data_IF_381828666678
#
_entry.id   IF_381828666678
#
_cell.length_a   1.000
_cell.length_b   1.000
_cell.length_c   1.000
_cell.angle_alpha   90.00
_cell.angle_beta   90.00
_cell.angle_gamma   90.00
#
_symmetry.space_group_name_H-M   'P 1'
#
loop_
_entity.id
_entity.type
_entity.pdbx_description
1 polymer ?
#
# COMPACT_ATOMS: atom_id res chain seq x y z
N UNK A 1 -7.46 -13.23 22.37
CA UNK A 1 -7.79 -12.04 22.77
C UNK A 1 -6.90 -11.72 21.21
N UNK A 2 -8.16 -11.15 20.61
CA UNK A 2 -8.41 -11.03 19.11
C UNK A 2 -7.66 -9.75 18.43
N UNK A 3 -6.46 -10.22 17.64
CA UNK A 3 -6.15 -9.14 16.37
C UNK A 3 -7.04 -8.37 15.81
N UNK A 4 -6.77 -7.95 14.54
CA UNK A 4 -7.13 -7.46 13.25
C UNK A 4 -6.33 -7.38 12.28
N UNK A 5 -7.02 -7.90 10.91
CA UNK A 5 -7.01 -8.50 10.04
C UNK A 5 -7.89 -7.45 8.99
N UNK A 6 -7.14 -7.01 7.78
CA UNK A 6 -7.83 -5.87 7.15
C UNK A 6 -7.00 -5.98 5.34
N UNK A 7 -7.86 -6.09 4.29
CA UNK A 7 -7.37 -6.34 3.14
C UNK A 7 -7.35 -4.64 2.48
N UNK A 8 -6.75 -4.33 2.32
CA UNK A 8 -6.40 -2.50 1.21
C UNK A 8 -5.47 -2.58 -0.15
N UNK A 9 -6.86 -2.10 -0.98
CA UNK A 9 -6.49 -2.19 -1.94
C UNK A 9 -6.23 -1.15 -2.58
N UNK A 10 -4.89 -0.24 -3.41
CA UNK A 10 -4.51 0.68 -3.47
C UNK A 10 -4.27 1.14 -5.00
N UNK A 11 -5.08 2.16 -5.47
CA UNK A 11 -4.85 2.07 -6.87
C UNK A 11 -4.70 3.88 -7.55
N UNK A 12 -4.06 3.70 -9.18
CA UNK A 12 -3.67 4.57 -9.34
C UNK A 12 -2.68 5.33 -10.07
N UNK A 13 -1.21 6.15 -10.22
CA UNK A 13 -0.98 6.18 -10.96
C UNK A 13 0.89 6.29 -10.60
N UNK A 14 1.95 6.26 -11.12
CA UNK A 14 3.76 6.09 -11.15
C UNK A 14 3.89 6.87 -12.20
N UNK A 15 5.06 7.49 -11.82
CA UNK A 15 6.18 8.03 -12.99
C UNK A 15 7.10 7.76 -12.54
N UNK A 16 8.32 7.09 -13.85
CA UNK A 16 9.84 7.49 -12.97
C UNK A 16 10.05 9.13 -13.04
N UNK A 17 11.33 8.98 -11.87
CA UNK A 17 11.71 10.44 -11.54
C UNK A 17 12.58 11.51 -12.92
N UNK A 18 13.00 10.01 -13.60
CA UNK A 18 13.86 10.51 -15.36
C UNK A 18 12.60 10.83 -16.33
N UNK A 19 11.36 10.34 -16.40
CA UNK A 19 10.62 10.86 -16.84
C UNK A 19 9.11 11.00 -16.24
N UNK A 20 8.84 12.47 -15.97
CA UNK A 20 7.33 12.76 -15.23
C UNK A 20 6.05 13.08 -15.95
N UNK A 21 6.39 13.05 -17.61
CA UNK A 21 5.82 13.06 -18.37
C UNK A 21 4.96 11.70 -18.90
N UNK A 22 5.70 10.61 -18.32
CA UNK A 22 5.04 9.43 -18.68
C UNK A 22 4.60 8.25 -17.19
N UNK A 23 3.18 8.75 -17.32
CA UNK A 23 2.28 8.35 -16.05
C UNK A 23 2.09 6.92 -16.33
N UNK A 24 2.03 5.93 -16.09
CA UNK A 24 1.86 4.76 -15.74
C UNK A 24 1.06 4.04 -14.35
N UNK A 25 0.26 3.19 -14.55
CA UNK A 25 -1.05 2.55 -13.84
C UNK A 25 -0.14 2.24 -12.93
N UNK A 26 -0.48 2.10 -11.35
CA UNK A 26 0.07 1.37 -10.28
C UNK A 26 -0.99 0.67 -9.45
N UNK A 27 -1.06 -0.46 -8.93
CA UNK A 27 -1.58 -0.91 -7.67
C UNK A 27 -1.47 -1.92 -7.14
N UNK A 28 -1.86 -1.89 -5.45
CA UNK A 28 -1.26 -2.84 -4.57
C UNK A 28 -2.21 -3.24 -4.38
N UNK A 29 -2.49 -4.52 -3.64
CA UNK A 29 -2.94 -5.25 -2.75
C UNK A 29 -1.94 -5.81 -2.02
N UNK A 30 -2.92 -5.18 -0.03
CA UNK A 30 -1.44 -5.65 0.68
C UNK A 30 -2.90 -6.09 1.64
N UNK A 31 -2.75 -7.34 2.71
CA UNK A 31 -3.15 -8.05 3.53
C UNK A 31 -1.91 -7.47 5.03
N UNK A 32 -3.10 -6.89 5.92
CA UNK A 32 -2.82 -6.26 6.92
C UNK A 32 -2.80 -7.25 8.28
N UNK A 33 -2.03 -7.55 9.23
CA UNK A 33 -2.15 -8.68 10.37
C UNK A 33 -1.66 -8.08 11.59
N UNK A 34 -2.44 -8.12 12.43
CA UNK A 34 -2.18 -6.74 13.42
C UNK A 34 -1.85 -7.87 14.76
N UNK A 35 -0.54 -7.78 14.94
CA UNK A 35 -0.13 -9.11 16.75
C UNK A 35 -1.31 -8.31 17.48
N UNK A 36 -1.23 -9.11 18.61
CA UNK A 36 -2.08 -8.65 19.71
C UNK A 36 -2.16 -7.76 20.37
N UNK A 37 -3.49 -6.79 20.57
CA UNK A 37 -3.84 -5.63 20.72
C UNK A 37 -2.63 -5.53 22.14
N UNK A 38 -2.19 -5.85 22.84
CA UNK A 38 -1.28 -5.24 24.06
C UNK A 38 0.13 -4.99 23.58
N UNK A 39 0.30 -6.05 22.35
CA UNK A 39 1.75 -5.79 21.61
C UNK A 39 1.57 -4.86 20.61
N UNK A 40 0.55 -4.06 20.03
CA UNK A 40 0.15 -3.11 19.47
C UNK A 40 0.16 -1.89 20.27
N UNK A 41 -0.67 -1.82 20.91
CA UNK A 41 -0.95 -0.45 22.29
C UNK A 41 1.07 -0.15 22.35
N UNK A 42 2.20 -0.99 23.24
CA UNK A 42 3.44 -0.75 22.96
C UNK A 42 4.25 -0.50 21.69
N UNK A 43 3.66 -1.07 20.15
CA UNK A 43 4.13 -0.54 19.25
C UNK A 43 3.08 -0.46 18.11
N UNK A 44 2.86 0.45 17.74
CA UNK A 44 1.38 0.89 16.41
C UNK A 44 2.24 0.55 15.28
N UNK A 45 2.50 -1.13 15.01
CA UNK A 45 2.77 -1.55 13.62
C UNK A 45 2.57 -2.65 13.67
N UNK A 46 2.18 -3.41 12.25
CA UNK A 46 1.11 -4.13 11.52
C UNK A 46 1.83 -5.03 10.43
N UNK A 47 2.38 -5.92 10.36
CA UNK A 47 3.06 -6.68 9.13
C UNK A 47 1.84 -6.88 7.69
N UNK A 48 2.15 -5.93 7.15
CA UNK A 48 1.40 -6.48 5.50
C UNK A 48 2.32 -7.09 4.86
N UNK A 49 1.55 -7.87 3.57
CA UNK A 49 1.95 -9.52 2.87
C UNK A 49 1.39 -8.98 1.49
N UNK A 50 1.68 -8.95 0.64
CA UNK A 50 0.58 -8.90 -0.41
C UNK A 50 1.36 -8.74 -2.07
N UNK A 51 0.41 -8.80 -2.87
CA UNK A 51 1.00 -8.02 -4.11
C UNK A 51 1.23 -6.44 -4.67
N UNK A 52 2.13 -6.42 -5.82
CA UNK A 52 1.78 -5.13 -6.62
C UNK A 52 2.02 -4.86 -7.94
N UNK A 53 1.35 -4.08 -8.72
CA UNK A 53 1.36 -4.48 -10.16
C UNK A 53 2.10 -2.94 -10.37
N UNK A 54 3.01 -2.79 -10.76
CA UNK A 54 3.22 -1.68 -12.02
C UNK A 54 4.27 -2.18 -12.68
N UNK A 55 3.58 -1.47 -14.05
CA UNK A 55 3.99 -2.06 -15.56
C UNK A 55 5.34 -1.39 -15.42
N UNK A 56 6.54 -2.30 -16.33
CA UNK A 56 7.56 -1.60 -16.62
C UNK A 56 8.63 -1.28 -15.28
N UNK A 57 8.10 -1.87 -14.05
CA UNK A 57 9.08 -2.34 -12.91
C UNK A 57 8.27 -3.33 -11.70
N UNK A 58 7.46 -3.56 -11.69
CA UNK A 58 7.30 -4.77 -10.87
C UNK A 58 5.51 -5.39 -11.13
N UNK A 59 5.51 -6.80 -12.11
CA UNK A 59 3.90 -7.39 -12.81
C UNK A 59 3.64 -7.94 -11.61
N UNK A 60 2.56 -7.80 -11.09
CA UNK A 60 2.25 -8.77 -9.93
C UNK A 60 3.58 -9.81 -8.89
N UNK A 61 4.13 -8.64 -8.62
CA UNK A 61 5.29 -9.03 -7.41
C UNK A 61 4.47 -8.99 -6.10
N UNK A 62 5.11 -10.10 -5.43
CA UNK A 62 4.67 -10.39 -3.81
C UNK A 62 5.66 -9.16 -3.23
N UNK A 63 4.75 -8.78 -2.05
CA UNK A 63 5.41 -7.46 -1.42
C UNK A 63 5.34 -7.91 0.22
N UNK A 64 6.35 -7.25 0.92
CA UNK A 64 6.05 -7.60 2.23
C UNK A 64 6.50 -6.24 2.75
N UNK A 65 5.89 -6.08 4.19
CA UNK A 65 6.16 -4.71 4.94
C UNK A 65 5.75 -4.71 6.29
N UNK A 66 5.54 -3.31 6.61
CA UNK A 66 5.27 -2.91 7.70
C UNK A 66 4.11 -2.02 7.23
N UNK A 67 3.02 -1.43 8.44
CA UNK A 67 2.00 -0.31 7.92
C UNK A 67 2.07 0.14 9.48
N UNK A 68 2.84 1.49 9.82
CA UNK A 68 2.70 2.23 10.97
C UNK A 68 1.36 2.95 11.28
N UNK A 69 0.56 2.59 12.41
CA UNK A 69 -0.53 2.89 12.88
C UNK A 69 -1.05 4.00 13.73
N UNK A 70 0.48 5.03 13.57
CA UNK A 70 0.06 6.50 14.91
C UNK A 70 -1.07 7.28 14.68
N UNK A 71 -1.84 6.80 13.92
CA UNK A 71 -3.37 7.52 13.67
C UNK A 71 -3.31 8.60 14.60
N UNK A 72 -3.49 7.68 16.37
CA UNK A 72 -3.80 8.50 17.15
C UNK A 72 -3.13 9.68 18.01
N UNK A 73 -1.99 9.32 17.61
CA UNK A 73 -1.00 10.79 18.06
C UNK A 73 -0.22 11.54 17.06
N UNK A 74 0.28 10.95 16.04
CA UNK A 74 0.18 12.28 14.46
C UNK A 74 -0.81 12.21 13.71
N UNK A 75 -1.51 11.35 13.39
CA UNK A 75 -2.58 11.45 12.42
C UNK A 75 -2.23 10.68 11.20
N UNK A 76 -0.84 10.16 11.23
CA UNK A 76 -0.51 9.45 9.98
C UNK A 76 -0.21 7.74 10.18
N UNK A 77 0.05 7.29 9.04
CA UNK A 77 0.18 5.49 8.62
C UNK A 77 1.16 5.53 7.85
N UNK A 78 2.16 5.47 7.76
CA UNK A 78 3.22 5.24 7.21
C UNK A 78 3.12 3.87 6.79
N UNK A 79 3.89 3.66 5.06
CA UNK A 79 3.36 2.42 4.46
C UNK A 79 4.97 2.66 4.15
N UNK A 80 5.26 1.19 4.54
CA UNK A 80 6.80 0.62 4.18
C UNK A 80 6.83 -0.84 3.91
N UNK A 81 6.67 -1.37 2.42
CA UNK A 81 7.45 -2.35 1.80
C UNK A 81 7.93 -2.39 0.86
N UNK A 82 8.90 -4.18 0.77
CA UNK A 82 9.47 -4.13 0.01
C UNK A 82 9.07 -5.34 -0.84
N UNK A 83 9.58 -5.06 -2.63
CA UNK A 83 9.05 -5.58 -3.19
C UNK A 83 10.73 -6.25 -4.11
N UNK A 84 10.51 -7.32 -5.41
CA UNK A 84 11.30 -7.12 -5.85
C UNK A 84 10.84 -7.06 -7.61
N UNK A 85 11.72 -6.19 -8.15
CA UNK A 85 11.21 -6.06 -9.44
C UNK A 85 10.89 -7.27 -10.74
N UNK A 86 10.70 -6.71 -12.26
CA UNK A 86 10.69 -7.29 -12.97
C UNK A 86 11.97 -7.40 -13.45
N UNK A 87 13.18 -6.36 -13.17
CA UNK A 87 14.65 -6.35 -13.53
C UNK A 87 15.67 -7.51 -12.25
N UNK A 88 14.63 -7.97 -11.85
CA UNK A 88 14.96 -8.72 -10.09
C UNK A 88 16.16 -7.99 -9.69
N UNK A 89 16.17 -6.32 -9.47
CA UNK A 89 16.40 -5.33 -8.78
C UNK A 89 15.71 -5.39 -7.34
N UNK A 90 16.01 -5.01 -6.05
CA UNK A 90 14.85 -4.67 -4.95
C UNK A 90 14.69 -2.93 -5.04
N UNK A 91 13.45 -3.01 -4.29
CA UNK A 91 12.86 -1.70 -4.31
C UNK A 91 12.26 -1.63 -3.41
N UNK A 92 12.33 -0.67 -2.43
CA UNK A 92 11.43 -0.07 -0.90
C UNK A 92 10.34 1.11 -1.77
N UNK A 93 8.74 0.20 -1.90
CA UNK A 93 8.18 1.36 -1.34
C UNK A 93 8.21 2.26 0.20
N UNK A 94 7.75 2.98 -0.38
CA UNK A 94 7.31 4.26 1.17
C UNK A 94 6.59 5.48 0.84
N UNK A 95 5.54 5.43 1.49
CA UNK A 95 4.26 5.83 1.17
C UNK A 95 3.80 6.57 2.93
N UNK A 96 3.33 7.48 2.81
CA UNK A 96 2.39 8.14 3.63
C UNK A 96 1.22 8.47 3.87
N UNK A 97 0.44 8.23 4.12
CA UNK A 97 -1.58 8.62 4.26
C UNK A 97 -1.64 9.13 5.71
N UNK A 98 -2.18 10.58 5.11
CA UNK A 98 -2.62 11.57 6.16
C UNK A 98 -3.95 11.36 6.68
N UNK A 99 -4.08 10.93 7.59
CA UNK A 99 -5.55 10.56 8.40
C UNK A 99 -6.40 11.64 9.53
N UNK A 100 -7.08 12.59 9.14
CA UNK A 100 -7.82 13.21 9.75
C UNK A 100 -9.13 12.54 10.16
N UNK A 101 -9.86 12.62 11.60
CA UNK A 101 -10.33 11.79 12.05
C UNK A 101 -11.63 12.84 11.95
N UNK A 102 -11.60 14.16 11.61
CA UNK A 102 -12.38 15.20 11.44
C UNK A 102 -13.62 14.89 9.93
N UNK A 103 -12.16 14.07 8.97
CA UNK A 103 -12.04 14.27 7.68
C UNK A 103 -12.12 13.02 6.86
N UNK A 104 -12.58 11.81 7.67
CA UNK A 104 -12.23 10.13 7.84
C UNK A 104 -12.54 9.88 5.83
N UNK A 105 -13.76 10.39 5.90
CA UNK A 105 -13.77 10.07 4.55
C UNK A 105 -13.70 10.89 3.06
N UNK A 106 -13.04 12.14 3.19
CA UNK A 106 -12.05 12.69 2.45
C UNK A 106 -10.83 12.41 1.99
N UNK A 107 -10.14 12.31 3.39
CA UNK A 107 -8.43 12.03 3.47
C UNK A 107 -7.90 10.67 3.51
N UNK A 108 -8.96 9.53 3.60
CA UNK A 108 -8.51 8.24 3.60
C UNK A 108 -8.54 8.12 1.65
N UNK A 109 -8.43 8.94 0.69
CA UNK A 109 -8.18 8.76 -0.46
C UNK A 109 -7.23 8.97 -1.40
N UNK A 110 -6.11 9.64 -0.70
CA UNK A 110 -4.41 9.37 -1.35
C UNK A 110 -3.44 8.77 -0.59
N UNK A 111 -2.47 8.40 -1.00
CA UNK A 111 -1.37 7.97 -0.47
C UNK A 111 -0.08 8.39 -1.42
N UNK A 112 0.40 9.45 -1.19
CA UNK A 112 1.75 9.54 -2.07
C UNK A 112 2.49 8.64 -1.37
N UNK A 113 3.72 8.30 -2.32
CA UNK A 113 4.58 7.03 -2.26
C UNK A 113 5.60 7.49 -3.40
N UNK A 114 6.82 7.10 -2.06
CA UNK A 114 8.13 7.24 -3.56
C UNK A 114 8.46 5.79 -3.38
N UNK A 115 9.15 5.35 -4.46
CA UNK A 115 10.03 4.40 -4.77
C UNK A 115 11.41 4.16 -4.76
N UNK A 116 12.18 3.44 -4.10
CA UNK A 116 13.15 3.68 -3.55
C UNK A 116 13.77 2.69 -3.93
N UNK A 117 15.31 2.50 -4.56
CA UNK A 117 15.92 1.26 -5.43
C UNK A 117 16.75 0.84 -4.12
N UNK A 118 17.84 -0.09 -4.25
CA UNK A 118 18.67 -0.97 -3.30
C UNK A 118 19.92 0.13 -2.83
N UNK A 119 20.09 1.12 -3.62
CA UNK A 119 21.43 2.23 -3.65
C UNK A 119 20.96 3.31 -2.86
N UNK A 120 19.44 3.94 -2.57
CA UNK A 120 18.99 4.32 -1.40
C UNK A 120 17.90 5.45 -2.53
N UNK A 121 18.17 5.45 -3.52
CA UNK A 121 18.17 6.48 -4.84
C UNK A 121 16.45 6.55 -5.22
N UNK A 122 16.02 7.52 -5.24
CA UNK A 122 14.32 7.16 -5.59
C UNK A 122 14.18 7.48 -7.01
N UNK A 123 13.48 6.14 -7.61
CA UNK A 123 13.53 6.09 -8.83
C UNK A 123 12.37 6.76 -9.56
N UNK A 124 11.14 6.40 -9.07
CA UNK A 124 9.83 6.36 -9.17
C UNK A 124 9.16 6.96 -8.37
N UNK A 125 8.15 8.38 -8.35
CA UNK A 125 6.83 8.67 -7.59
C UNK A 125 5.51 8.15 -8.13
N UNK A 126 4.82 7.57 -7.00
CA UNK A 126 3.50 7.19 -6.82
C UNK A 126 2.81 7.95 -6.29
N UNK A 127 1.56 8.11 -6.66
CA UNK A 127 -0.28 8.77 -6.41
C UNK A 127 -0.93 8.03 -6.17
N UNK A 128 -1.05 6.97 -5.17
CA UNK A 128 -2.11 6.26 -4.98
C UNK A 128 -3.20 5.99 -4.15
N UNK A 129 -4.81 5.99 -4.77
CA UNK A 129 -5.70 5.90 -4.07
C UNK A 129 -6.41 4.91 -3.65
N UNK A 130 -7.03 4.90 -2.64
CA UNK A 130 -8.13 4.28 -2.04
C UNK A 130 -9.59 3.75 -2.48
N UNK A 131 -9.52 3.30 -3.94
CA UNK A 131 -10.78 3.22 -4.78
C UNK A 131 -11.64 2.18 -4.15
N UNK A 132 -12.66 2.57 -3.62
CA UNK A 132 -14.11 2.24 -2.94
C UNK A 132 -14.71 2.06 -4.13
N UNK A 133 -14.62 2.84 -5.42
CA UNK A 133 -15.91 2.86 -6.25
C UNK A 133 -15.46 2.17 -7.64
N UNK A 134 -14.49 1.81 -8.08
CA UNK A 134 -13.73 1.57 -9.04
C UNK A 134 -13.58 0.17 -9.69
N UNK A 135 -12.90 -0.33 -8.27
CA UNK A 135 -12.48 -1.92 -8.50
C UNK A 135 -14.07 -2.96 -8.00
N UNK A 136 -15.33 -2.19 -7.11
CA UNK A 136 -16.14 -2.96 -6.93
C UNK A 136 -16.86 -4.13 -8.03
N UNK A 137 -16.78 -3.40 -9.20
CA UNK A 137 -17.11 -4.21 -9.97
C UNK A 137 -16.70 -5.48 -10.44
N UNK A 138 -15.37 -5.62 -10.15
CA UNK A 138 -14.32 -6.55 -10.74
C UNK A 138 -14.49 -7.60 -9.17
N UNK A 139 -14.03 -6.68 -8.22
CA UNK A 139 -14.19 -7.59 -6.69
C UNK A 139 -15.96 -8.14 -6.44
N UNK A 140 -16.65 -7.42 -7.12
CA UNK A 140 -18.17 -8.36 -7.56
C UNK A 140 -18.36 -9.63 -8.16
N UNK A 141 -17.62 -9.60 -9.46
CA UNK A 141 -17.27 -10.94 -10.38
C UNK A 141 -16.47 -11.80 -9.70
N UNK A 142 -15.57 -11.59 -8.21
CA UNK A 142 -14.84 -12.51 -7.85
C UNK A 142 -15.20 -13.49 -6.58
N UNK A 143 -16.61 -12.59 -6.47
CA UNK A 143 -17.56 -13.29 -5.16
C UNK A 143 -18.09 -14.72 -5.87
N UNK A 144 -17.28 -15.65 -6.09
CA UNK A 144 -17.70 -17.25 -6.22
C UNK A 144 -17.92 -18.00 -4.39
N UNK A 145 -19.13 -18.20 -4.41
CA UNK A 145 -19.41 -18.72 -3.20
C UNK A 145 -18.28 -20.04 -2.96
N UNK A 146 -17.06 -19.67 -1.30
CA UNK A 146 -16.47 -20.67 -1.08
C UNK A 146 -17.37 -21.28 -0.37
N UNK A 147 -18.03 -22.52 -1.25
CA UNK A 147 -18.90 -23.82 -0.84
C UNK A 147 -17.88 -24.41 0.69
N UNK A 148 -17.77 -24.67 1.79
CA UNK A 148 -16.98 -25.35 2.84
C UNK A 148 -17.55 -26.78 1.93
#
# INVERSE_FOLDING_TARGET
>A
MSGFEFWETMAGAYHFVDKPDEERPMSFTIHAKSPPLLRFLRRPEVDIEGEVFAPGLASHRHVRGTLGMDVLRTGKLPYWFRFVGDDDKRYVFQGQKDVSPLALLETMTALPGSIIDENGAEVAVALLRFDARSDLLTFLRSFRLARA
#
